data_IF_335864266868
#
_entry.id   IF_335864266868
#
_cell.length_a   1.000
_cell.length_b   1.000
_cell.length_c   1.000
_cell.angle_alpha   90.00
_cell.angle_beta   90.00
_cell.angle_gamma   90.00
#
_symmetry.space_group_name_H-M   'P 1'
#
loop_
_entity.id
_entity.type
_entity.pdbx_description
1 polymer ?
#
# COMPACT_ATOMS: atom_id res chain seq x y z
N UNK A 1 4.29 -10.87 10.14
CA UNK A 1 3.72 -9.57 9.95
C UNK A 1 3.23 -9.41 11.85
N UNK A 2 3.84 -8.43 12.25
CA UNK A 2 3.52 -7.46 13.41
C UNK A 2 2.10 -6.48 13.70
N UNK A 3 0.96 -6.92 14.06
CA UNK A 3 -0.48 -6.15 13.83
C UNK A 3 -0.32 -4.80 14.51
N UNK A 4 0.27 -5.21 16.08
CA UNK A 4 0.59 -4.10 16.89
C UNK A 4 1.47 -2.96 16.49
N UNK A 5 2.70 -3.51 15.77
CA UNK A 5 3.66 -2.59 15.24
C UNK A 5 3.03 -1.87 14.34
N UNK A 6 2.54 -2.24 13.44
CA UNK A 6 2.18 -1.79 12.22
C UNK A 6 1.07 -0.49 12.96
N UNK A 7 -0.17 -0.66 13.50
CA UNK A 7 -1.14 -0.14 14.37
C UNK A 7 -0.80 0.83 14.76
N UNK A 8 0.10 0.90 15.57
CA UNK A 8 0.97 1.75 16.63
C UNK A 8 1.72 3.11 15.64
N UNK A 9 3.04 2.31 14.33
CA UNK A 9 3.28 3.09 14.01
C UNK A 9 2.47 3.92 12.92
N UNK A 10 1.21 3.57 12.17
CA UNK A 10 0.63 3.93 11.44
C UNK A 10 -0.05 5.15 12.05
N UNK A 11 -0.71 5.07 13.18
CA UNK A 11 -1.35 5.91 14.50
C UNK A 11 0.04 7.07 14.72
N UNK A 12 1.22 6.88 14.71
CA UNK A 12 2.06 7.93 15.12
C UNK A 12 2.23 8.83 13.57
N UNK A 13 1.43 8.38 12.89
CA UNK A 13 2.30 9.42 11.56
C UNK A 13 1.22 9.88 11.12
N UNK A 14 -0.10 9.62 11.64
CA UNK A 14 -1.59 10.09 11.00
C UNK A 14 -1.64 11.95 11.11
N UNK A 15 -1.34 12.37 10.48
CA UNK A 15 -1.59 13.39 9.52
C UNK A 15 -2.93 14.25 10.17
N UNK A 16 -3.57 15.22 10.46
CA UNK A 16 -4.63 15.83 10.03
C UNK A 16 -4.81 15.99 8.95
N UNK A 17 -5.98 16.78 8.25
CA UNK A 17 -6.01 16.95 6.51
C UNK A 17 -5.32 15.73 5.73
N UNK A 18 -5.41 14.94 5.71
CA UNK A 18 -4.68 13.55 5.03
C UNK A 18 -3.20 14.03 4.68
N UNK A 19 -2.72 14.73 5.76
CA UNK A 19 -1.12 15.33 5.58
C UNK A 19 0.02 13.73 4.93
N UNK A 20 -0.49 12.65 5.75
CA UNK A 20 0.54 11.27 5.28
C UNK A 20 0.46 11.22 3.72
N UNK A 21 -0.75 10.88 3.58
CA UNK A 21 -1.13 11.29 1.95
C UNK A 21 -0.68 11.84 1.19
N UNK A 22 -0.80 12.63 1.07
CA UNK A 22 -0.41 14.17 0.84
C UNK A 22 1.38 14.14 0.44
N UNK A 23 1.55 13.81 1.72
CA UNK A 23 3.66 13.69 1.40
C UNK A 23 3.85 13.11 0.76
N UNK A 24 2.92 11.56 0.83
CA UNK A 24 3.00 10.30 -0.20
C UNK A 24 3.15 10.24 -1.57
N UNK A 25 2.11 11.35 -1.89
CA UNK A 25 1.86 11.66 -3.38
C UNK A 25 2.96 12.62 -3.95
N UNK A 26 3.30 13.59 -2.87
CA UNK A 26 4.71 13.49 -3.43
C UNK A 26 6.03 13.63 -3.66
N UNK A 27 6.51 12.89 -2.54
CA UNK A 27 7.37 11.29 -2.73
C UNK A 27 7.30 10.79 -4.04
N UNK A 28 5.89 10.33 -4.47
CA UNK A 28 5.79 9.36 -5.69
C UNK A 28 6.11 10.12 -6.80
N UNK A 29 5.32 11.68 -7.00
CA UNK A 29 5.68 12.11 -8.21
C UNK A 29 7.00 12.67 -8.40
N UNK A 30 7.48 12.86 -7.46
CA UNK A 30 8.97 12.97 -7.09
C UNK A 30 9.95 12.19 -7.87
N UNK A 31 9.89 10.99 -7.70
CA UNK A 31 11.02 9.42 -7.63
C UNK A 31 10.18 9.38 -9.00
N UNK A 32 8.76 8.77 -9.30
CA UNK A 32 8.38 8.39 -10.22
C UNK A 32 7.20 8.90 -11.34
N UNK A 33 7.74 10.03 -11.72
CA UNK A 33 7.08 11.08 -12.37
C UNK A 33 5.96 10.50 -13.43
N UNK A 34 6.25 9.26 -14.25
CA UNK A 34 5.62 8.78 -15.01
C UNK A 34 4.35 7.94 -14.66
N UNK A 35 4.40 7.97 -13.30
CA UNK A 35 2.54 7.18 -12.66
C UNK A 35 1.90 8.58 -12.39
N UNK A 36 2.17 9.66 -12.08
CA UNK A 36 1.33 10.76 -11.77
C UNK A 36 0.03 11.02 -13.22
N UNK A 37 0.26 10.63 -14.37
CA UNK A 37 -0.93 10.79 -15.38
C UNK A 37 -2.21 9.48 -14.63
N UNK A 38 -1.72 8.40 -14.24
CA UNK A 38 -2.20 7.38 -12.99
C UNK A 38 -3.50 8.37 -12.01
N UNK A 39 -2.97 9.40 -11.64
CA UNK A 39 -3.36 9.56 -10.28
C UNK A 39 -4.49 10.69 -10.73
N UNK A 40 -4.86 11.18 -11.99
CA UNK A 40 -5.21 12.43 -12.05
C UNK A 40 -6.77 12.82 -11.44
N UNK A 41 -7.14 11.75 -10.77
CA UNK A 41 -8.63 12.39 -10.05
C UNK A 41 -8.32 13.07 -8.61
N UNK A 42 -9.20 13.81 -8.06
CA UNK A 42 -9.00 14.38 -6.48
C UNK A 42 -7.80 13.56 -5.72
N UNK A 43 -6.70 14.11 -5.53
CA UNK A 43 -6.05 13.75 -4.79
C UNK A 43 -6.43 13.11 -3.36
N UNK A 44 -7.07 13.80 -2.83
CA UNK A 44 -7.93 13.40 -1.66
C UNK A 44 -8.73 12.44 -1.80
N UNK A 45 -9.82 12.30 -2.82
CA UNK A 45 -10.72 11.04 -2.43
C UNK A 45 -9.38 10.02 -2.99
N UNK A 46 -8.33 10.15 -3.27
CA UNK A 46 -7.28 8.65 -3.48
C UNK A 46 -6.59 8.81 -2.39
N UNK A 47 -6.34 9.77 -1.58
CA UNK A 47 -5.80 9.99 -0.28
C UNK A 47 -6.57 9.10 0.69
N UNK A 48 -8.34 9.13 1.00
CA UNK A 48 -8.92 8.72 1.28
C UNK A 48 -9.29 7.35 1.34
N UNK A 49 -9.00 6.66 0.03
CA UNK A 49 -9.00 5.43 -0.45
C UNK A 49 -7.99 4.35 -0.35
N UNK A 50 -6.94 5.08 -0.28
CA UNK A 50 -6.00 4.20 0.16
C UNK A 50 -5.22 4.57 2.08
N UNK A 51 -6.03 5.07 2.74
CA UNK A 51 -6.33 4.88 3.82
C UNK A 51 -6.80 3.91 4.20
N UNK A 52 -7.97 4.14 3.66
CA UNK A 52 -9.11 3.02 4.03
C UNK A 52 -8.62 1.66 3.50
N UNK A 53 -7.90 1.42 2.53
CA UNK A 53 -7.51 0.39 1.94
C UNK A 53 -6.29 -0.28 3.20
N UNK A 54 -5.25 0.54 3.38
CA UNK A 54 -4.18 0.21 4.28
C UNK A 54 -4.82 0.18 5.85
N UNK A 55 -6.09 0.13 6.01
CA UNK A 55 -6.72 0.36 7.94
C UNK A 55 -7.89 -1.43 7.43
N UNK A 56 -8.24 -1.18 6.18
CA UNK A 56 -8.84 -2.88 6.15
C UNK A 56 -8.14 -4.21 5.75
N UNK A 57 -6.52 -3.56 5.44
CA UNK A 57 -5.44 -4.62 5.71
C UNK A 57 -5.31 -5.33 7.03
N UNK A 58 -4.63 -3.67 7.45
CA UNK A 58 -4.23 -4.17 8.82
C UNK A 58 -4.95 -5.20 10.15
N UNK A 59 -6.40 -4.39 9.86
CA UNK A 59 -7.96 -5.14 10.54
C UNK A 59 -7.60 -6.52 10.13
N UNK A 60 -7.47 -7.07 9.10
CA UNK A 60 -8.05 -8.42 8.39
C UNK A 60 -6.16 -9.02 8.11
N UNK A 61 -5.45 -9.53 9.16
CA UNK A 61 -4.21 -9.26 8.42
C UNK A 61 -4.27 -11.11 9.21
N UNK A 62 -5.26 -11.94 9.99
CA UNK A 62 -5.23 -12.29 10.44
C UNK A 62 -6.26 -13.45 9.68
N UNK A 63 -7.12 -12.80 8.62
CA UNK A 63 -7.94 -13.22 7.52
C UNK A 63 -7.65 -13.66 6.22
N UNK A 64 -6.81 -15.14 6.22
CA UNK A 64 -6.53 -15.48 4.72
C UNK A 64 -7.75 -15.30 3.72
N UNK A 65 -8.68 -15.80 4.23
CA UNK A 65 -9.54 -16.39 3.23
C UNK A 65 -10.32 -14.07 2.62
N UNK A 66 -10.71 -13.61 3.59
CA UNK A 66 -10.90 -12.17 3.27
C UNK A 66 -9.70 -11.70 2.66
N UNK A 67 -8.42 -11.69 2.78
CA UNK A 67 -7.34 -11.15 2.44
C UNK A 67 -6.95 -11.68 0.95
N UNK A 68 -7.19 -12.72 0.73
CA UNK A 68 -7.26 -13.66 -0.95
C UNK A 68 -8.53 -13.01 -2.00
N UNK A 69 -9.35 -13.01 -0.89
CA UNK A 69 -10.92 -12.39 -1.95
C UNK A 69 -11.03 -10.90 -2.22
N UNK A 70 -10.46 -10.56 -1.41
CA UNK A 70 -10.68 -8.65 -1.40
C UNK A 70 -9.74 -8.20 -2.35
N UNK A 71 -8.19 -8.88 -1.77
CA UNK A 71 -7.09 -8.04 -2.44
C UNK A 71 -6.90 -8.83 -4.00
N UNK A 72 -7.48 -10.00 -4.11
CA UNK A 72 -7.61 -10.48 -5.71
C UNK A 72 -8.34 -9.68 -6.14
N UNK A 73 -10.01 -9.33 -5.57
CA UNK A 73 -10.77 -8.93 -6.44
C UNK A 73 -10.15 -7.14 -7.03
N UNK A 74 -9.41 -6.59 -5.84
CA UNK A 74 -9.14 -5.45 -5.69
C UNK A 74 -8.00 -5.08 -7.12
N UNK A 75 -6.87 -6.41 -7.21
CA UNK A 75 -5.96 -6.72 -8.15
C UNK A 75 -6.72 -6.38 -9.70
N UNK A 76 -7.46 -7.06 -9.87
CA UNK A 76 -8.42 -7.33 -11.03
C UNK A 76 -8.68 -5.89 -11.56
N UNK A 77 -9.10 -4.82 -10.67
CA UNK A 77 -9.54 -3.63 -11.10
C UNK A 77 -8.26 -2.71 -11.33
N UNK A 78 -7.07 -2.84 -10.54
CA UNK A 78 -5.94 -2.58 -10.61
C UNK A 78 -5.33 -2.86 -12.45
N UNK A 79 -5.37 -4.23 -12.56
CA UNK A 79 -4.73 -4.67 -14.15
C UNK A 79 -5.68 -3.98 -15.20
N UNK A 80 -6.81 -3.63 -14.91
CA UNK A 80 -7.82 -2.70 -15.99
C UNK A 80 -7.51 -1.45 -16.09
N UNK A 81 -6.51 -0.92 -14.11
CA UNK A 81 -6.41 0.18 -15.01
C UNK A 81 -4.95 0.49 -15.61
N UNK A 82 -4.29 -0.55 -15.74
CA UNK A 82 -2.94 -0.42 -16.36
C UNK A 82 -1.65 -0.74 -15.24
N UNK A 83 -1.78 -1.05 -13.87
CA UNK A 83 -1.07 -0.65 -13.08
C UNK A 83 -0.22 -1.95 -13.17
N UNK A 84 1.23 -1.38 -13.05
CA UNK A 84 1.96 -2.73 -13.45
C UNK A 84 2.86 -3.42 -11.80
N UNK A 85 3.30 -4.54 -12.19
CA UNK A 85 4.58 -4.56 -10.94
C UNK A 85 5.14 -4.31 -10.16
N UNK A 86 6.47 -3.04 -10.96
CA UNK A 86 6.74 -2.23 -10.78
C UNK A 86 6.78 -1.37 -9.87
N UNK A 87 5.25 -0.52 -10.46
CA UNK A 87 4.08 0.31 -9.71
C UNK A 87 4.07 0.31 -8.60
N UNK A 88 4.34 -1.02 -8.06
CA UNK A 88 3.22 -1.30 -6.67
C UNK A 88 4.64 -1.36 -5.56
N UNK A 89 6.02 -1.71 -6.73
CA UNK A 89 7.14 -1.59 -5.43
C UNK A 89 7.41 0.38 -5.24
N UNK A 90 7.06 0.84 -6.19
CA UNK A 90 7.03 2.50 -6.46
C UNK A 90 6.50 2.74 -5.13
N UNK A 91 5.21 2.44 -5.40
CA UNK A 91 3.77 2.92 -3.98
C UNK A 91 4.57 2.12 -2.67
N UNK A 92 4.98 0.93 -2.47
CA UNK A 92 5.83 0.51 -1.47
C UNK A 92 6.77 1.60 -0.53
N UNK A 93 7.74 2.15 -1.65
CA UNK A 93 8.99 2.72 -1.15
C UNK A 93 8.25 4.04 -0.61
N UNK A 94 7.68 4.51 -1.32
CA UNK A 94 6.84 6.20 -1.16
C UNK A 94 6.24 6.17 -0.02
N UNK A 95 5.42 4.93 -0.09
CA UNK A 95 4.81 5.01 1.51
C UNK A 95 5.64 5.05 2.81
N UNK A 96 6.52 3.88 2.88
CA UNK A 96 7.34 3.69 3.59
C UNK A 96 8.14 4.69 4.31
N UNK A 97 8.62 5.62 2.85
CA UNK A 97 9.52 6.80 2.68
C UNK A 97 8.54 8.00 3.22
N UNK A 98 7.27 8.16 3.47
CA UNK A 98 6.74 9.28 3.97
C UNK A 98 6.31 8.94 4.98
N UNK A 99 6.18 7.78 5.67
CA UNK A 99 5.82 7.48 7.26
C UNK A 99 7.14 7.40 7.81
N UNK A 100 8.68 7.64 7.21
CA UNK A 100 9.72 8.10 7.70
C UNK A 100 10.28 8.73 8.06
N UNK A 101 9.56 9.93 7.36
CA UNK A 101 10.14 11.11 7.04
C UNK A 101 9.03 12.07 8.49
N UNK A 102 7.64 11.09 8.21
CA UNK A 102 6.69 12.40 9.22
C UNK A 102 7.42 11.53 10.90
N UNK A 103 7.33 10.25 10.89
CA UNK A 103 7.50 9.72 12.35
C UNK A 103 9.16 10.28 12.92
N UNK A 104 10.06 10.65 11.65
CA UNK A 104 11.42 11.49 12.35
C UNK A 104 11.92 10.18 13.20
N UNK A 105 12.57 10.78 13.95
CA UNK A 105 13.31 10.04 15.33
C UNK A 105 12.42 8.79 16.12
N UNK A 106 11.08 8.75 16.34
CA UNK A 106 11.03 7.58 16.49
C UNK A 106 10.13 6.76 15.31
N UNK A 107 10.74 7.05 14.28
CA UNK A 107 10.13 5.85 12.87
C UNK A 107 11.47 4.78 13.35
N UNK A 108 11.05 3.65 13.48
CA UNK A 108 12.36 2.45 13.60
C UNK A 108 12.68 1.26 12.26
N UNK A 109 13.60 1.06 12.52
CA UNK A 109 14.35 -0.01 11.29
C UNK A 109 13.26 -1.01 11.43
N UNK A 110 12.84 -1.39 12.57
CA UNK A 110 11.55 -2.86 13.08
C UNK A 110 10.10 -2.17 12.16
N UNK A 111 9.67 -0.78 12.26
CA UNK A 111 8.84 -0.08 11.43
C UNK A 111 8.59 -0.66 10.09
N UNK A 112 10.39 0.21 9.60
CA UNK A 112 10.45 -0.04 8.36
C UNK A 112 10.41 -1.44 7.83
N UNK A 113 10.73 -2.39 8.48
CA UNK A 113 11.04 -4.08 8.36
C UNK A 113 9.41 -4.64 8.29
N UNK A 114 8.45 -3.91 8.69
CA UNK A 114 7.36 -4.58 9.09
C UNK A 114 6.60 -4.02 7.74
N UNK A 115 6.47 -2.58 7.57
CA UNK A 115 6.07 -2.62 6.65
C UNK A 115 6.06 -2.56 5.35
N UNK A 116 7.45 -3.17 4.92
CA UNK A 116 8.01 -3.62 3.79
C UNK A 116 7.20 -4.98 3.71
N UNK A 117 7.42 -6.10 4.91
CA UNK A 117 6.77 -7.38 4.53
C UNK A 117 5.34 -6.93 4.19
N UNK A 118 4.15 -6.17 4.94
CA UNK A 118 3.00 -5.66 4.57
C UNK A 118 2.72 -5.56 3.33
N UNK A 119 3.72 -4.25 2.83
CA UNK A 119 2.97 -3.87 1.30
C UNK A 119 3.34 -4.91 0.51
N UNK A 120 4.31 -5.32 0.40
CA UNK A 120 4.91 -6.90 -0.37
C UNK A 120 3.87 -7.95 -0.21
N UNK A 121 3.15 -8.12 0.87
CA UNK A 121 2.72 -9.18 0.74
C UNK A 121 1.35 -8.82 0.63
N UNK A 122 0.72 -7.35 0.33
CA UNK A 122 -0.60 -7.21 -0.27
C UNK A 122 0.00 -7.06 -1.72
N UNK A 123 1.22 -6.57 -2.08
CA UNK A 123 1.08 -6.00 -3.65
C UNK A 123 1.10 -7.75 -3.86
N UNK A 124 1.69 -8.82 -3.77
CA UNK A 124 1.45 -10.33 -4.21
C UNK A 124 0.06 -11.30 -4.11
N UNK A 125 -0.53 -10.18 -3.40
CA UNK A 125 -2.15 -11.21 -3.17
C UNK A 125 -2.99 -10.26 -4.59
N UNK A 126 -2.50 -8.82 -4.39
CA UNK A 126 -3.39 -8.25 -5.63
C UNK A 126 -2.54 -8.58 -6.97
N UNK A 127 -1.16 -8.66 -7.67
CA UNK A 127 -0.72 -9.43 -8.67
C UNK A 127 -1.46 -10.58 -8.87
N UNK A 128 -1.61 -11.65 -7.69
CA UNK A 128 -1.81 -13.21 -7.61
C UNK A 128 -3.87 -13.02 -8.39
N UNK A 129 -4.27 -11.68 -8.34
CA UNK A 129 -5.49 -11.48 -8.71
C UNK A 129 -5.57 -11.26 -10.47
N UNK A 130 -4.58 -10.45 -10.81
CA UNK A 130 -4.15 -10.40 -12.11
C UNK A 130 -4.57 -11.49 -13.20
N UNK A 131 -5.25 -10.68 -14.56
CA UNK A 131 -5.08 -11.29 -15.52
C UNK A 131 -3.80 -12.43 -16.12
N UNK A 132 -3.92 -13.43 -16.54
CA UNK A 132 -2.83 -14.53 -16.32
C UNK A 132 -2.10 -15.02 -14.88
N UNK A 133 -2.48 -14.61 -13.79
CA UNK A 133 -1.58 -14.98 -12.60
C UNK A 133 -2.28 -16.53 -12.55
N UNK A 134 -1.38 -17.12 -13.06
CA UNK A 134 -2.09 -18.90 -13.20
C UNK A 134 -2.29 -18.93 -11.30
N UNK A 135 -3.45 -19.64 -10.97
CA UNK A 135 -3.38 -20.41 -9.82
C UNK A 135 -2.51 -21.65 -10.12
N UNK A 136 -2.01 -21.73 -9.33
CA UNK A 136 -1.29 -22.97 -9.10
C UNK A 136 -2.27 -23.66 -8.25
N UNK A 137 -2.95 -24.58 -8.98
CA UNK A 137 -3.26 -25.95 -8.71
C UNK A 137 -2.22 -26.56 -9.43
N UNK A 138 -1.67 -27.17 -7.95
CA UNK A 138 -0.58 -28.69 -8.54
C UNK A 138 0.06 -29.04 -7.32
N UNK A 139 -0.29 -29.71 -6.67
CA UNK A 139 0.24 -31.38 -6.26
C UNK A 139 -0.89 -31.96 -5.08
#
# INVERSE_FOLDING_TARGET
>A
MDRQLLEHSLASVDLPDDGLTVRFYQILFERYPAVEPMFQRDTKIQAEMLRTAIVSVIDNLDDAEWLTTNLGSLGKRHAEMGVTAPMYEAVGECMIAAMAEIGGDAWTRDMTAAWTEALTAVASLMLAGYPGGDSHSGN
#
